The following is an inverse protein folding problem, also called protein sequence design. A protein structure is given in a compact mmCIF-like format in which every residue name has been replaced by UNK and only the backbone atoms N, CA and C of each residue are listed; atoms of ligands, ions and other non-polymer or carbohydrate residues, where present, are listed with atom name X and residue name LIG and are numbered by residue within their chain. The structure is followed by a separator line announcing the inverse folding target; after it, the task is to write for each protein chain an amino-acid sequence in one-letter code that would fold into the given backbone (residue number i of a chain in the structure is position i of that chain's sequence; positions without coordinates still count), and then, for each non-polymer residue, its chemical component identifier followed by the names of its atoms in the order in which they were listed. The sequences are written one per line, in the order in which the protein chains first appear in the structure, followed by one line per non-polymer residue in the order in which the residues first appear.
data_IF_973544084970
#
_entry.id   IF_973544084970
#
_cell.length_a   1.000
_cell.length_b   1.000
_cell.length_c   1.000
_cell.angle_alpha   90.00
_cell.angle_beta   90.00
_cell.angle_gamma   90.00
#
_symmetry.space_group_name_H-M   'P 1'
#
loop_
_entity.id
_entity.type
_entity.pdbx_description
1 polymer ?
#
# COMPACT_ATOMS: atom_id res chain seq x y z
N UNK A 1 -7.53 -10.64 -8.81
CA UNK A 1 -6.59 -9.73 -8.52
C UNK A 1 -7.04 -9.12 -7.10
N UNK A 2 -5.66 -9.07 -6.22
CA UNK A 2 -5.95 -8.86 -5.10
C UNK A 2 -5.38 -7.17 -4.67
N UNK A 3 -5.88 -6.32 -3.96
CA UNK A 3 -5.62 -5.01 -3.81
C UNK A 3 -4.93 -4.90 -2.63
N UNK A 4 -4.18 -4.46 -2.58
CA UNK A 4 -2.88 -4.15 -1.28
C UNK A 4 -2.73 -3.03 -0.82
N UNK A 5 -2.95 -2.65 0.41
CA UNK A 5 -2.50 -0.83 0.65
C UNK A 5 -1.84 -1.41 2.08
N UNK A 6 -0.40 -0.65 1.60
CA UNK A 6 0.34 -0.92 2.38
C UNK A 6 0.65 0.59 3.32
N UNK A 7 0.99 0.03 4.81
CA UNK A 7 0.57 1.02 5.71
C UNK A 7 2.20 0.81 6.07
N UNK A 8 2.89 1.96 6.25
CA UNK A 8 3.98 2.04 6.66
C UNK A 8 4.48 3.62 7.23
N UNK A 9 5.29 4.06 8.20
CA UNK A 9 5.77 5.20 8.45
C UNK A 9 6.56 5.84 7.95
N UNK A 10 7.70 4.62 7.29
CA UNK A 10 9.05 5.15 6.56
C UNK A 10 8.42 4.92 5.48
N UNK A 11 9.21 5.86 4.89
CA UNK A 11 8.66 5.77 3.06
C UNK A 11 9.24 4.94 2.16
N UNK A 12 10.42 4.89 3.05
CA UNK A 12 11.63 4.22 2.08
C UNK A 12 11.39 2.44 2.06
N UNK A 13 10.40 2.00 3.25
CA UNK A 13 9.80 0.82 3.59
C UNK A 13 8.60 0.40 2.37
N UNK A 14 8.26 1.12 3.19
CA UNK A 14 6.83 1.41 1.63
C UNK A 14 7.02 1.28 0.66
N UNK A 15 7.57 1.85 -0.24
CA UNK A 15 8.21 2.00 -1.71
C UNK A 15 8.83 0.36 -1.40
N UNK A 16 9.50 0.24 -0.78
CA UNK A 16 10.24 -1.15 -0.87
C UNK A 16 9.54 -2.93 -0.99
N UNK A 17 8.35 -2.56 -0.07
CA UNK A 17 7.03 -3.23 -0.36
C UNK A 17 6.21 -2.90 -1.32
N UNK A 18 6.12 -1.98 -1.77
CA UNK A 18 5.41 -1.41 -2.81
C UNK A 18 5.88 -2.21 -4.23
N UNK A 19 7.39 -2.57 -4.53
CA UNK A 19 7.99 -3.36 -5.75
C UNK A 19 8.18 -4.66 -5.39
N UNK A 20 8.34 -5.24 -3.69
CA UNK A 20 7.81 -6.47 -4.13
C UNK A 20 6.34 -6.90 -4.05
N UNK A 21 5.45 -6.73 -4.04
CA UNK A 21 3.98 -6.36 -4.15
C UNK A 21 3.87 -6.73 -5.57
N UNK A 22 4.24 -5.48 -6.78
CA UNK A 22 4.48 -5.64 -7.86
C UNK A 22 5.04 -6.70 -8.90
N UNK A 23 5.64 -7.54 -8.06
CA UNK A 23 6.23 -8.47 -8.67
C UNK A 23 5.24 -10.20 -8.38
N UNK A 24 4.84 -10.01 -7.30
CA UNK A 24 3.49 -11.06 -7.15
C UNK A 24 2.49 -10.97 -8.24
N UNK A 25 2.29 -12.05 -9.17
CA UNK A 25 1.36 -11.93 -10.08
C UNK A 25 -0.25 -12.10 -9.08
N UNK A 26 -0.74 -11.39 -9.83
CA UNK A 26 -2.31 -11.33 -8.98
C UNK A 26 -2.39 -10.46 -8.09
N UNK A 27 -1.55 -9.70 -7.12
CA UNK A 27 -1.59 -8.51 -6.28
C UNK A 27 -1.29 -7.27 -7.09
N UNK A 28 -1.75 -6.27 -6.30
CA UNK A 28 -1.78 -5.12 -6.79
C UNK A 28 -1.99 -3.68 -5.79
N UNK A 29 -0.73 -3.00 -6.00
CA UNK A 29 -0.89 -2.04 -4.70
C UNK A 29 -1.53 -1.06 -4.88
N UNK A 30 -2.66 -0.73 -4.13
CA UNK A 30 -3.83 0.44 -4.48
C UNK A 30 -3.38 1.63 -3.78
N UNK A 31 -2.56 1.49 -3.07
CA UNK A 31 -1.81 3.17 -2.04
C UNK A 31 -1.19 2.73 -0.69
N UNK A 32 0.18 3.65 -0.59
CA UNK A 32 0.33 3.70 0.41
C UNK A 32 0.03 4.57 1.25
N UNK A 33 0.10 4.57 3.20
CA UNK A 33 -0.09 4.67 3.92
C UNK A 33 0.51 5.53 5.09
N UNK A 34 1.12 6.39 5.26
CA UNK A 34 1.92 6.49 6.59
C UNK A 34 1.64 6.28 7.63
N UNK A 35 0.31 6.36 8.23
CA UNK A 35 -0.28 6.43 9.25
C UNK A 35 -1.64 5.59 9.26
N UNK A 36 -2.09 4.22 10.22
CA UNK A 36 -3.36 3.72 10.09
C UNK A 36 -4.62 4.76 10.24
N UNK A 37 -4.37 6.40 10.54
CA UNK A 37 -5.42 6.99 10.33
C UNK A 37 -5.87 8.18 9.07
N UNK A 38 -4.21 7.57 8.46
CA UNK A 38 -4.61 7.63 6.71
C UNK A 38 -5.09 6.67 5.71
N UNK A 39 -4.77 5.60 6.34
CA UNK A 39 -5.18 3.99 5.77
C UNK A 39 -6.96 4.39 5.79
N UNK A 40 -7.72 4.44 6.66
CA UNK A 40 -9.81 4.65 6.24
C UNK A 40 -9.96 6.28 5.28
N UNK A 41 -8.91 7.00 5.27
CA UNK A 41 -9.03 8.09 4.28
C UNK A 41 -8.65 7.41 2.71
N UNK A 42 -7.76 6.74 3.07
CA UNK A 42 -7.38 6.06 1.03
C UNK A 42 -8.23 4.86 0.79
N UNK A 43 -8.94 4.39 1.70
CA UNK A 43 -10.14 3.42 1.44
C UNK A 43 -11.41 4.24 0.76
N UNK A 44 -11.91 5.08 1.18
CA UNK A 44 -13.10 6.04 1.29
C UNK A 44 -13.24 6.87 0.00
N UNK A 45 -11.99 6.67 -0.71
CA UNK A 45 -11.73 7.83 -1.97
C UNK A 45 -11.55 7.35 -3.05
N UNK A 46 -11.66 5.76 -2.97
CA UNK A 46 -11.25 4.45 -4.45
C UNK A 46 -12.39 4.08 -5.08
#
# INVERSE_FOLDING_TARGET
MINVLIVDDDAMVAELNRRYVAQISGFHCCGTASTPGKSERVYLQQ
#
